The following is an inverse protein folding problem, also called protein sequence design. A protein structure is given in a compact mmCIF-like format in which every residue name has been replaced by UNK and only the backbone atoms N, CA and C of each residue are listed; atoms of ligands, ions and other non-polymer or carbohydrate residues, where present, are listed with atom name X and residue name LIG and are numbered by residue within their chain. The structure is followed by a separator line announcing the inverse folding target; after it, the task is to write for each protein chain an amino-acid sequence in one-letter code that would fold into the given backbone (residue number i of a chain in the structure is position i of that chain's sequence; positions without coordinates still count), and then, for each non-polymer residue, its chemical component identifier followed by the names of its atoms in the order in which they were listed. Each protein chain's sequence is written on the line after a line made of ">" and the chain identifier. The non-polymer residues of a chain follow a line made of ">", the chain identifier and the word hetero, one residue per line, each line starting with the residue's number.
data_IF_797118524651
#
_entry.id   IF_797118524651
#
_cell.length_a   1.000
_cell.length_b   1.000
_cell.length_c   1.000
_cell.angle_alpha   90.00
_cell.angle_beta   90.00
_cell.angle_gamma   90.00
#
_symmetry.space_group_name_H-M   'P 1'
#
loop_
_entity.id
_entity.type
_entity.pdbx_description
1 polymer ?
#
# COMPACT_ATOMS: atom_id res chain seq x y z
N UNK A 1 -25.24 30.04 12.72
CA UNK A 1 -24.14 30.21 12.29
C UNK A 1 -23.45 29.30 11.37
N UNK A 2 -23.98 29.42 9.89
CA UNK A 2 -23.61 28.29 8.87
C UNK A 2 -22.33 28.41 8.66
N UNK A 3 -21.34 26.99 9.21
CA UNK A 3 -20.22 26.67 8.24
C UNK A 3 -20.44 26.57 6.53
N UNK A 4 -20.49 27.71 6.05
CA UNK A 4 -19.89 27.32 4.63
C UNK A 4 -18.94 26.55 4.14
N UNK A 5 -19.23 25.20 3.91
CA UNK A 5 -18.58 24.44 3.05
C UNK A 5 -18.33 25.33 1.57
N UNK A 6 -16.52 25.40 1.62
CA UNK A 6 -16.49 25.54 0.72
C UNK A 6 -15.85 24.63 -0.27
N UNK A 7 -17.18 24.69 -1.82
CA UNK A 7 -17.17 24.22 -2.50
C UNK A 7 -15.84 24.20 -3.62
N UNK A 8 -15.07 23.69 -2.90
CA UNK A 8 -13.25 23.27 -3.65
C UNK A 8 -13.73 22.49 -5.07
N UNK A 9 -13.64 23.42 -6.32
CA UNK A 9 -13.85 22.84 -7.64
C UNK A 9 -12.42 21.60 -7.22
N UNK A 10 -12.76 20.69 -7.51
CA UNK A 10 -11.80 19.62 -8.14
C UNK A 10 -11.04 20.04 -9.17
N UNK A 11 -10.05 19.65 -9.27
CA UNK A 11 -9.42 19.96 -10.29
C UNK A 11 -9.33 18.80 -11.40
N UNK A 12 -9.23 19.22 -12.60
CA UNK A 12 -9.35 18.19 -13.56
C UNK A 12 -8.34 16.86 -13.26
N UNK A 13 -7.23 17.07 -13.09
CA UNK A 13 -6.13 15.70 -12.29
C UNK A 13 -7.09 14.86 -11.06
N UNK A 14 -7.37 15.50 -9.92
CA UNK A 14 -7.90 15.17 -9.29
C UNK A 14 -9.05 13.96 -9.55
N UNK A 15 -10.14 14.66 -10.84
CA UNK A 15 -11.22 14.34 -11.31
C UNK A 15 -10.93 13.03 -12.14
N UNK A 16 -9.47 13.05 -12.70
CA UNK A 16 -8.93 11.51 -13.39
C UNK A 16 -8.55 10.48 -12.61
N UNK A 17 -8.47 10.83 -11.59
CA UNK A 17 -7.25 9.84 -10.71
C UNK A 17 -8.17 9.17 -9.69
N UNK A 18 -9.62 10.27 -9.10
CA UNK A 18 -10.65 9.52 -8.53
C UNK A 18 -11.57 8.45 -9.68
N UNK A 19 -11.67 9.10 -10.15
CA UNK A 19 -12.56 8.23 -11.62
C UNK A 19 -11.85 6.91 -11.98
N UNK A 20 -10.33 7.11 -12.46
CA UNK A 20 -9.41 5.99 -12.44
C UNK A 20 -9.28 5.24 -10.96
N UNK A 21 -9.23 5.39 -10.45
CA UNK A 21 -8.81 4.77 -8.72
C UNK A 21 -10.51 3.58 -8.48
N UNK A 22 -11.65 4.28 -8.94
CA UNK A 22 -12.80 3.76 -8.95
C UNK A 22 -12.97 2.36 -9.65
N UNK A 23 -13.18 2.73 -11.04
CA UNK A 23 -12.46 1.69 -11.94
C UNK A 23 -11.74 0.61 -11.51
N UNK A 24 -10.36 1.20 -11.55
CA UNK A 24 -9.65 0.24 -11.29
C UNK A 24 -9.73 -0.90 -10.32
N UNK A 25 -9.95 -0.39 -9.07
CA UNK A 25 -10.60 -1.15 -7.68
C UNK A 25 -11.47 -2.00 -8.22
N UNK A 26 -12.79 -1.45 -8.91
CA UNK A 26 -13.71 -2.55 -9.12
C UNK A 26 -13.31 -3.82 -10.35
N UNK A 27 -12.61 -2.89 -11.40
CA UNK A 27 -11.99 -4.17 -12.47
C UNK A 27 -11.32 -4.47 -12.96
N UNK A 28 -10.12 -3.86 -12.07
CA UNK A 28 -8.38 -4.26 -12.51
C UNK A 28 -8.47 -3.22 -13.52
N UNK A 29 -7.06 -2.97 -13.38
CA UNK A 29 -6.68 -1.69 -14.66
C UNK A 29 -6.47 -1.33 -15.79
N UNK A 30 -6.16 -3.43 -16.40
CA UNK A 30 -6.14 -3.81 -17.73
C UNK A 30 -7.04 -3.66 -18.50
N UNK A 31 -8.60 -4.07 -17.84
CA UNK A 31 -9.84 -3.74 -18.38
C UNK A 31 -9.77 -2.64 -18.34
N UNK A 32 -9.80 -1.33 -18.07
CA UNK A 32 -10.35 0.08 -18.04
C UNK A 32 -9.38 0.66 -19.03
N UNK A 33 -9.85 1.20 -20.24
CA UNK A 33 -9.04 1.99 -21.19
C UNK A 33 -9.37 3.56 -20.77
N UNK A 34 -8.11 3.91 -20.96
CA UNK A 34 -7.80 5.71 -20.96
C UNK A 34 -9.04 6.23 -21.41
N UNK A 35 -9.91 5.71 -22.56
CA UNK A 35 -11.49 6.46 -23.43
C UNK A 35 -12.53 6.57 -21.97
N UNK A 36 -12.50 5.40 -21.25
CA UNK A 36 -13.66 4.94 -20.89
C UNK A 36 -13.36 6.12 -19.05
N UNK A 37 -11.99 6.31 -18.52
CA UNK A 37 -11.71 7.23 -17.98
C UNK A 37 -11.88 8.60 -18.32
N UNK A 38 -11.50 9.06 -19.15
CA UNK A 38 -11.98 10.41 -19.73
C UNK A 38 -13.58 10.79 -19.95
N UNK A 39 -13.88 9.36 -20.37
CA UNK A 39 -15.99 9.43 -20.36
C UNK A 39 -16.22 9.88 -18.98
N UNK A 40 -16.18 8.79 -18.03
CA UNK A 40 -16.63 9.10 -16.89
C UNK A 40 -16.29 10.00 -15.82
N UNK A 41 -14.97 10.65 -16.01
CA UNK A 41 -14.62 11.65 -15.29
C UNK A 41 -15.07 13.43 -16.32
N UNK A 42 -15.22 12.74 -17.48
CA UNK A 42 -15.82 14.37 -18.07
C UNK A 42 -15.03 14.93 -18.54
N UNK A 43 -14.03 14.76 -19.24
CA UNK A 43 -12.68 15.26 -19.43
C UNK A 43 -12.46 14.48 -20.49
N UNK A 44 -11.38 15.86 -21.76
CA UNK A 44 -11.02 15.43 -23.03
C UNK A 44 -10.04 14.44 -23.00
N UNK A 45 -9.70 13.60 -23.72
CA UNK A 45 -8.10 12.67 -24.15
C UNK A 45 -6.71 13.67 -23.87
N UNK A 46 -7.26 14.99 -24.64
CA UNK A 46 -6.03 16.35 -24.31
C UNK A 46 -6.50 16.79 -23.05
N UNK A 47 -6.96 16.83 -21.87
CA UNK A 47 -6.99 17.28 -20.83
C UNK A 47 -6.50 15.65 -19.85
N UNK A 48 -6.43 14.48 -20.12
CA UNK A 48 -5.66 13.53 -19.81
C UNK A 48 -4.33 13.59 -19.85
N UNK A 49 -4.33 13.44 -21.14
CA UNK A 49 -2.34 13.28 -22.25
C UNK A 49 -1.37 14.60 -20.93
N UNK A 50 -2.36 15.94 -20.68
CA UNK A 50 -1.53 16.92 -19.96
C UNK A 50 -1.33 16.50 -18.73
N UNK A 51 -1.93 15.22 -17.69
CA UNK A 51 -1.73 15.38 -16.67
C UNK A 51 -0.98 14.29 -16.56
N UNK A 52 -0.85 12.95 -17.42
CA UNK A 52 -0.38 11.88 -17.49
C UNK A 52 -0.41 11.43 -19.47
N UNK A 53 0.99 10.93 -19.44
CA UNK A 53 1.69 10.59 -20.13
C UNK A 53 0.92 9.22 -21.28
N UNK A 54 0.52 8.37 -20.21
CA UNK A 54 -0.03 6.91 -20.17
C UNK A 54 -0.53 6.25 -18.95
N UNK A 55 -1.52 5.42 -19.13
CA UNK A 55 -2.07 4.62 -18.34
C UNK A 55 -1.15 4.20 -17.30
N UNK A 56 -0.47 3.83 -17.35
CA UNK A 56 0.87 3.13 -16.52
C UNK A 56 1.24 4.29 -15.76
N UNK A 57 1.61 5.29 -15.99
CA UNK A 57 1.56 6.80 -14.90
C UNK A 57 0.73 7.08 -14.04
N UNK A 58 -0.48 7.06 -14.34
CA UNK A 58 -1.56 7.08 -13.97
C UNK A 58 -2.00 5.82 -12.48
N UNK A 59 -1.74 4.50 -13.08
CA UNK A 59 -1.35 3.48 -12.11
C UNK A 59 -0.41 3.83 -10.60
N UNK A 60 1.04 4.49 -11.99
CA UNK A 60 2.11 4.87 -10.36
C UNK A 60 1.50 5.86 -9.77
N UNK A 61 0.93 6.78 -10.05
CA UNK A 61 0.59 7.95 -9.44
C UNK A 61 -0.57 7.25 -8.40
N UNK A 62 -1.34 6.72 -8.85
CA UNK A 62 -2.42 5.81 -7.44
C UNK A 62 -1.36 5.01 -6.86
N UNK A 63 -0.62 3.85 -7.18
CA UNK A 63 0.57 3.42 -5.63
C UNK A 63 0.81 4.60 -5.01
N UNK A 64 1.19 5.48 -5.81
CA UNK A 64 2.04 6.74 -4.89
C UNK A 64 1.22 6.90 -3.48
N UNK A 65 0.00 7.42 -4.30
CA UNK A 65 -0.90 7.75 -2.97
C UNK A 65 -1.31 6.76 -1.86
N UNK A 66 -1.66 5.83 -1.96
CA UNK A 66 -1.40 4.28 -1.46
C UNK A 66 0.03 3.95 -0.39
N UNK A 67 0.83 4.04 -1.02
CA UNK A 67 1.74 4.25 -0.05
C UNK A 67 2.29 5.09 0.74
N UNK A 68 1.68 6.70 0.37
CA UNK A 68 1.57 7.59 1.44
C UNK A 68 0.34 7.09 2.29
N UNK A 69 -0.44 6.86 1.97
CA UNK A 69 -1.57 6.57 2.90
C UNK A 69 -1.21 5.59 4.18
N UNK A 70 -0.49 4.42 3.71
CA UNK A 70 -0.46 3.54 4.34
C UNK A 70 1.26 3.81 5.54
N UNK A 71 2.03 5.11 4.80
CA UNK A 71 3.04 5.84 6.14
C UNK A 71 2.30 6.44 7.01
N UNK A 72 1.49 7.42 6.33
CA UNK A 72 0.19 8.49 7.41
C UNK A 72 -0.45 7.42 8.38
N UNK A 73 -0.72 6.57 7.70
CA UNK A 73 -1.35 4.93 8.80
C UNK A 73 -0.50 4.51 9.88
N UNK A 74 0.53 3.94 9.28
CA UNK A 74 1.58 3.96 10.12
C UNK A 74 2.10 4.57 11.13
N UNK A 75 2.12 5.88 10.99
CA UNK A 75 2.26 7.23 11.86
C UNK A 75 1.44 7.49 13.28
N UNK A 76 0.18 7.18 12.52
CA UNK A 76 -0.96 7.65 13.03
C UNK A 76 -1.03 6.75 14.58
N UNK A 77 -0.98 5.03 13.79
CA UNK A 77 -0.49 3.97 14.97
C UNK A 77 0.57 3.95 16.08
N UNK A 78 1.56 4.43 15.28
CA UNK A 78 3.25 4.72 15.89
C UNK A 78 2.82 5.31 17.18
N UNK A 79 1.88 6.76 17.15
CA UNK A 79 1.80 7.42 18.14
C UNK A 79 0.39 7.06 19.39
N UNK A 80 0.07 5.74 19.13
CA UNK A 80 -0.75 5.76 20.07
C UNK A 80 -0.14 5.02 21.21
N UNK A 81 -0.68 5.04 22.05
CA UNK A 81 0.24 4.53 23.79
C UNK A 81 -0.44 3.11 23.97
N UNK A 82 -0.05 2.68 23.43
CA UNK A 82 -0.30 0.77 23.11
C UNK A 82 0.71 0.15 22.89
N UNK A 83 1.17 -1.31 23.51
CA UNK A 83 1.94 -2.30 23.16
C UNK A 83 2.38 -1.58 21.59
N UNK A 84 3.86 -2.68 21.18
CA UNK A 84 4.08 -3.05 20.21
C UNK A 84 3.35 -3.92 19.23
N UNK A 85 3.06 -4.80 20.07
CA UNK A 85 2.61 -6.07 19.51
C UNK A 85 1.04 -5.67 19.09
N UNK A 86 0.03 -4.95 19.70
CA UNK A 86 -1.11 -4.15 19.36
C UNK A 86 -0.79 -3.40 18.23
N UNK A 87 0.55 -2.14 18.18
CA UNK A 87 0.47 -1.48 17.15
C UNK A 87 0.24 -2.70 15.79
N UNK A 88 1.50 -3.30 15.89
CA UNK A 88 1.49 -4.29 14.78
C UNK A 88 0.13 -4.79 14.49
N UNK A 89 -0.43 -5.49 15.59
CA UNK A 89 -2.01 -5.95 15.20
C UNK A 89 -3.07 -4.95 14.35
N UNK A 90 -3.27 -4.01 14.70
CA UNK A 90 -3.43 -2.66 14.20
C UNK A 90 -2.94 -2.56 12.70
N UNK A 91 -1.86 -2.35 12.60
CA UNK A 91 -1.96 -2.26 11.29
C UNK A 91 -2.02 -3.24 10.43
N UNK A 92 -1.73 -4.19 10.61
CA UNK A 92 -2.04 -5.61 10.03
C UNK A 92 -3.46 -5.61 9.70
N UNK A 93 -4.56 -5.15 10.59
CA UNK A 93 -6.12 -4.87 10.58
C UNK A 93 -6.13 -4.21 9.27
N UNK A 94 -5.59 -2.99 9.52
CA UNK A 94 -6.19 -1.90 8.29
C UNK A 94 -5.56 -2.32 7.42
N UNK A 95 -4.37 -3.07 7.22
CA UNK A 95 -3.53 -3.36 5.58
C UNK A 95 -4.53 -4.39 5.09
N UNK A 96 -5.24 -5.26 6.24
CA UNK A 96 -6.10 -6.26 5.40
C UNK A 96 -7.26 -5.38 4.66
N UNK A 97 -8.29 -4.73 5.64
CA UNK A 97 -9.54 -4.07 5.30
C UNK A 97 -9.29 -3.48 3.89
N UNK A 98 -8.07 -2.63 4.03
CA UNK A 98 -7.57 -1.18 2.73
C UNK A 98 -7.15 -2.54 1.62
N UNK A 99 -6.42 -3.83 1.69
CA UNK A 99 -6.70 -4.41 0.77
C UNK A 99 -7.86 -5.46 0.10
N UNK A 100 -8.83 -5.77 1.00
CA UNK A 100 -10.11 -5.93 0.40
C UNK A 100 -10.71 -5.48 -0.36
N UNK A 101 -10.59 -3.91 -0.19
CA UNK A 101 -11.31 -3.07 -1.34
C UNK A 101 -10.45 -3.04 -2.33
N UNK A 102 -9.66 -3.20 -2.84
CA UNK A 102 -8.58 -3.27 -4.02
C UNK A 102 -8.78 -4.53 -4.94
N UNK A 103 -9.52 -4.85 -6.39
CA UNK A 103 -9.27 -5.58 -7.36
C UNK A 103 -7.81 -5.97 -7.06
N UNK A 104 -7.51 -8.06 -6.67
CA UNK A 104 -6.75 -8.03 -6.90
C UNK A 104 -5.61 -8.16 -7.64
N UNK A 105 -6.06 -8.10 -9.31
CA UNK A 105 -5.63 -7.64 -10.52
C UNK A 105 -4.36 -6.32 -10.26
N UNK A 106 -5.07 -5.56 -9.97
CA UNK A 106 -4.86 -3.74 -9.62
C UNK A 106 -4.05 -3.77 -8.45
N UNK A 107 -4.00 -4.72 -7.18
CA UNK A 107 -2.79 -4.72 -7.00
C UNK A 107 -1.61 -5.31 -7.17
N UNK A 108 -1.63 -6.45 -7.68
CA UNK A 108 -0.35 -7.15 -8.40
C UNK A 108 0.36 -6.28 -9.75
N UNK A 109 -0.47 -5.31 -9.98
CA UNK A 109 -0.38 -4.35 -10.91
C UNK A 109 0.61 -3.70 -10.71
N UNK A 110 0.29 -2.80 -9.07
CA UNK A 110 0.71 -1.65 -8.78
C UNK A 110 2.32 -2.13 -8.24
N UNK A 111 2.20 -3.63 -7.51
CA UNK A 111 3.24 -3.90 -7.18
C UNK A 111 4.33 -4.71 -8.34
N UNK A 112 3.89 -4.99 -9.50
CA UNK A 112 4.58 -4.86 -10.32
C UNK A 112 5.18 -3.72 -11.16
N UNK A 113 5.04 -2.41 -11.05
CA UNK A 113 5.11 -1.09 -11.70
C UNK A 113 6.43 -0.76 -10.93
N UNK A 114 7.95 -1.08 -11.89
CA UNK A 114 9.21 -0.39 -11.14
C UNK A 114 9.15 -1.28 -9.63
N UNK A 115 10.45 -0.88 -8.90
CA UNK A 115 11.20 -0.40 -7.97
C UNK A 115 10.89 0.33 -6.62
N UNK A 116 9.96 -0.41 -5.82
CA UNK A 116 9.84 0.50 -4.49
C UNK A 116 10.61 1.44 -4.24
N UNK A 117 10.08 2.90 -4.75
CA UNK A 117 11.25 3.95 -4.73
C UNK A 117 12.44 4.23 -3.21
N UNK A 118 13.66 4.24 -3.70
CA UNK A 118 14.06 4.51 -2.76
C UNK A 118 14.11 5.39 -1.05
N UNK A 119 12.82 6.03 -1.53
CA UNK A 119 12.16 6.70 -0.20
C UNK A 119 11.39 5.70 0.92
N UNK A 120 10.91 4.53 0.11
CA UNK A 120 10.01 3.71 0.65
C UNK A 120 10.79 2.52 1.50
N UNK A 121 11.96 2.16 0.95
CA UNK A 121 13.01 1.21 1.71
C UNK A 121 13.61 2.25 3.04
N UNK A 122 14.21 3.49 2.92
CA UNK A 122 14.92 4.58 3.77
C UNK A 122 13.86 4.72 4.95
N UNK A 123 12.43 5.35 4.74
CA UNK A 123 11.43 5.56 5.88
C UNK A 123 11.15 3.69 5.99
N UNK A 124 11.36 2.79 5.58
CA UNK A 124 10.90 1.15 6.41
C UNK A 124 11.90 0.74 7.47
N UNK A 125 13.17 1.49 6.95
CA UNK A 125 14.47 0.91 7.46
C UNK A 125 14.59 1.75 8.73
N UNK A 126 14.45 3.09 8.42
CA UNK A 126 13.93 4.27 9.68
C UNK A 126 13.27 4.01 11.14
N UNK A 127 11.87 3.43 10.58
CA UNK A 127 11.08 2.97 11.48
C UNK A 127 11.52 1.63 12.02
N UNK A 128 12.13 0.52 11.44
CA UNK A 128 12.66 -0.30 11.95
C UNK A 128 13.83 -0.32 12.87
N UNK A 129 14.97 0.52 13.02
CA UNK A 129 15.69 0.74 13.65
C UNK A 129 15.04 1.78 15.13
N UNK A 130 14.04 2.22 14.51
CA UNK A 130 13.21 3.24 16.21
C UNK A 130 12.67 2.28 16.59
N UNK A 131 12.22 1.13 15.96
CA UNK A 131 11.78 0.16 17.25
C UNK A 131 12.66 -0.43 17.79
N UNK A 132 13.78 -1.59 17.38
CA UNK A 132 14.84 -1.78 17.71
C UNK A 132 15.28 -1.33 18.84
N UNK A 133 15.68 0.13 18.66
CA UNK A 133 16.17 1.25 19.82
C UNK A 133 15.45 1.56 21.19
N UNK A 134 14.30 1.36 20.65
CA UNK A 134 13.03 1.10 21.68
C UNK A 134 12.60 -0.13 22.21
N UNK A 135 13.32 -1.38 22.53
CA UNK A 135 13.18 -2.48 22.41
C UNK A 135 12.25 -3.20 22.11
N UNK A 136 11.19 -2.66 20.85
CA UNK A 136 10.39 -3.22 20.51
C UNK A 136 10.26 -4.31 19.57
N UNK A 137 11.17 -4.61 18.99
CA UNK A 137 11.46 -5.57 17.94
C UNK A 137 12.70 -6.17 18.84
N UNK A 138 13.25 -7.46 18.55
CA UNK A 138 14.54 -8.36 18.83
C UNK A 138 15.63 -7.71 18.23
N UNK A 139 17.26 -7.12 18.84
CA UNK A 139 18.19 -7.06 18.06
C UNK A 139 18.92 -7.63 17.30
N UNK A 140 18.42 -8.82 16.96
CA UNK A 140 19.79 -10.36 16.25
C UNK A 140 19.36 -10.29 14.96
N UNK A 141 18.03 -9.25 14.39
CA UNK A 141 17.56 -8.93 12.86
C UNK A 141 18.23 -8.12 12.76
N UNK A 142 18.62 -7.82 11.14
CA UNK A 142 19.35 -6.99 10.61
C UNK A 142 18.34 -6.46 9.84
N UNK A 143 17.75 -5.19 9.85
CA UNK A 143 16.69 -4.54 8.91
C UNK A 143 16.76 -4.55 7.65
N UNK A 144 17.98 -4.53 6.79
CA UNK A 144 18.76 -4.64 5.42
C UNK A 144 17.96 -6.31 5.35
N UNK A 145 18.42 -7.22 6.06
CA UNK A 145 18.04 -8.76 5.89
C UNK A 145 16.03 -8.49 5.71
N UNK A 146 15.93 -7.51 7.12
CA UNK A 146 14.01 -7.89 6.83
C UNK A 146 13.92 -7.47 5.39
N UNK A 147 13.93 -5.87 4.74
CA UNK A 147 14.29 -5.55 3.69
C UNK A 147 14.31 -6.68 2.26
N UNK A 148 15.30 -6.92 2.54
CA UNK A 148 15.29 -8.43 1.59
C UNK A 148 13.84 -9.27 1.47
N UNK A 149 13.84 -9.76 2.51
CA UNK A 149 13.03 -11.03 2.82
C UNK A 149 11.48 -10.23 2.19
N UNK A 150 11.35 -8.85 2.38
CA UNK A 150 9.52 -8.01 1.82
C UNK A 150 10.07 -8.07 0.31
N UNK A 151 11.22 -7.57 -0.32
CA UNK A 151 11.75 -8.22 -1.93
C UNK A 151 11.28 -9.23 -1.74
N UNK A 152 11.43 -10.48 -1.38
CA UNK A 152 11.16 -11.69 -2.11
C UNK A 152 10.14 -11.63 -1.99
N UNK A 153 9.32 -11.95 -1.19
CA UNK A 153 7.95 -11.67 -0.92
C UNK A 153 6.87 -11.10 -2.07
N UNK A 154 7.46 -10.24 -2.39
CA UNK A 154 7.23 -9.13 -3.41
C UNK A 154 7.16 -10.01 -4.81
N UNK A 155 8.30 -10.65 -4.94
CA UNK A 155 8.39 -11.39 -6.41
C UNK A 155 7.70 -12.59 -5.95
N UNK A 156 7.17 -12.60 -5.23
CA UNK A 156 6.59 -14.11 -5.40
C UNK A 156 5.13 -13.73 -5.96
N UNK A 157 4.60 -12.66 -5.82
CA UNK A 157 2.96 -11.82 -5.95
C UNK A 157 3.54 -11.51 -7.58
N UNK A 158 4.54 -11.43 -7.77
CA UNK A 158 4.83 -10.63 -9.39
C UNK A 158 4.93 -12.00 -10.23
N UNK A 159 5.74 -12.73 -9.59
CA UNK A 159 5.53 -14.36 -10.55
C UNK A 159 4.05 -14.87 -10.59
N UNK A 160 3.71 -14.46 -9.64
CA UNK A 160 2.24 -15.37 -9.34
C UNK A 160 2.54 -16.96 -8.79
N UNK A 161 3.89 -17.33 -8.04
CA UNK A 161 4.19 -17.70 -7.45
C UNK A 161 3.36 -18.27 -5.94
N UNK A 162 2.85 -17.24 -5.97
CA UNK A 162 1.71 -17.71 -4.38
C UNK A 162 0.78 -18.50 -4.70
N UNK A 163 0.45 -18.63 -5.73
CA UNK A 163 -0.57 -19.52 -6.50
C UNK A 163 -0.68 -20.78 -6.20
N UNK A 164 0.55 -21.52 -6.21
CA UNK A 164 1.20 -22.91 -5.70
C UNK A 164 0.53 -23.57 -4.54
N UNK A 165 0.23 -22.43 -3.48
CA UNK A 165 -0.07 -22.61 -2.42
C UNK A 165 -1.69 -22.51 -1.90
N UNK A 166 -1.49 -20.95 -2.09
CA UNK A 166 -2.83 -20.04 -1.79
C UNK A 166 -3.85 -20.38 -2.67
N UNK A 167 -5.22 -20.16 -2.33
CA UNK A 167 -6.34 -20.12 -3.93
C UNK A 167 -6.75 -19.02 -3.42
N UNK A 168 -6.59 -17.86 -2.27
CA UNK A 168 -7.01 -16.61 -2.40
C UNK A 168 -5.58 -15.98 -1.93
N UNK A 169 -5.41 -14.51 -2.48
CA UNK A 169 -4.19 -13.86 -2.36
C UNK A 169 -4.48 -12.48 -0.61
N UNK A 170 -5.94 -13.11 -0.17
CA UNK A 170 -5.89 -12.25 0.92
C UNK A 170 -5.21 -12.72 2.19
N UNK A 171 -5.67 -14.44 2.00
CA UNK A 171 -4.75 -15.39 2.75
C UNK A 171 -3.09 -15.35 2.76
N UNK A 172 -2.38 -15.53 1.20
CA UNK A 172 -1.40 -14.69 1.31
C UNK A 172 -0.84 -14.04 2.08
N UNK A 173 -1.22 -12.40 1.90
CA UNK A 173 -0.75 -11.42 2.44
C UNK A 173 -1.10 -11.82 4.11
N UNK A 174 -2.00 -12.00 4.42
CA UNK A 174 -2.51 -12.46 5.91
C UNK A 174 -1.20 -13.23 6.54
N UNK A 175 -0.62 -14.04 6.12
CA UNK A 175 -0.09 -15.33 6.29
C UNK A 175 1.78 -14.62 6.30
N UNK A 176 1.99 -14.33 5.07
CA UNK A 176 3.30 -13.19 4.40
C UNK A 176 3.74 -12.00 6.10
N UNK A 177 2.69 -11.29 6.33
CA UNK A 177 2.56 -10.46 7.51
C UNK A 177 2.94 -11.37 8.78
N UNK A 178 1.75 -12.07 8.69
CA UNK A 178 1.94 -12.64 10.70
C UNK A 178 3.73 -13.19 10.40
N UNK A 179 4.10 -14.03 9.44
CA UNK A 179 5.63 -14.21 9.75
C UNK A 179 6.21 -13.40 10.21
N UNK A 180 6.60 -12.47 8.99
CA UNK A 180 7.58 -11.29 9.55
C UNK A 180 7.03 -10.30 10.88
N UNK A 181 5.47 -10.00 11.05
CA UNK A 181 5.81 -9.33 12.10
C UNK A 181 5.51 -10.07 13.29
N UNK A 182 5.57 -11.49 13.68
CA UNK A 182 5.75 -12.37 14.89
C UNK A 182 6.99 -12.42 14.77
N UNK A 183 7.39 -12.89 13.20
CA UNK A 183 9.16 -13.42 14.38
C UNK A 183 9.90 -11.94 14.50
N UNK A 184 9.73 -10.89 14.61
CA UNK A 184 10.25 -9.26 14.44
C UNK A 184 10.14 -9.14 16.48
N UNK A 185 9.01 -9.81 17.08
CA UNK A 185 8.65 -9.75 18.20
C UNK A 185 10.07 -9.87 19.52
N UNK A 186 10.42 -9.11 20.00
CA UNK A 186 11.14 -9.48 21.01
C UNK A 186 10.64 -10.76 21.87
N UNK A 187 11.16 -11.42 22.71
CA UNK A 187 10.75 -12.31 23.63
C UNK A 187 9.74 -12.09 24.77
N UNK A 188 9.82 -10.82 25.00
CA UNK A 188 9.38 -10.09 26.03
C UNK A 188 7.33 -9.95 25.92
N UNK A 189 7.95 -9.41 24.24
CA UNK A 189 6.40 -9.41 23.96
C UNK A 189 5.42 -10.35 23.47
N UNK A 190 5.91 -11.58 23.42
CA UNK A 190 5.23 -13.12 23.02
C UNK A 190 4.81 -13.94 24.49
N UNK A 191 5.09 -13.27 25.55
CA UNK A 191 4.93 -13.57 26.53
C UNK A 191 3.76 -12.78 27.68
N UNK A 192 3.40 -11.53 27.15
CA UNK A 192 2.18 -10.79 27.80
C UNK A 192 1.02 -10.53 26.91
#
# INVERSE_FOLDING_TARGET
>A
MNKTISNRRINKKEQIVHTAETLFTRYGSKRVTVEEICRQARVSKMTFYKHFSNKVELVRHIRDVYVEEGFRKFDEIKALDISFARKIDHMTRWKVEFGTRINAEFIREMVSIDHVVADVKRRFLNNLKDARNNGDIRDDIDPEFLWLVTEKLSELVKEGTWKKVFTDFSQYQYQARTLIFYGLLSRTEVER
#
